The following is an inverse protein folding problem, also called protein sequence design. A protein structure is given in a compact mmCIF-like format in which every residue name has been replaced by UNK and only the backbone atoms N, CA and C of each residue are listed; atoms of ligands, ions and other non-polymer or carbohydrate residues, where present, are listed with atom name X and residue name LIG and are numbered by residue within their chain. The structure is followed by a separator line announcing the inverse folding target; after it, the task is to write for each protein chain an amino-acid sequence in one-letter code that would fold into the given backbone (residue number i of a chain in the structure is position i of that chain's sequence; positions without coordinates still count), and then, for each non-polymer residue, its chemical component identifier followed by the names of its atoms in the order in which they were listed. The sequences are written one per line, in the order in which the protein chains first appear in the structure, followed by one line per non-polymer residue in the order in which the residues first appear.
data_IF_683380390819
#
_entry.id   IF_683380390819
#
_cell.length_a   1.000
_cell.length_b   1.000
_cell.length_c   1.000
_cell.angle_alpha   90.00
_cell.angle_beta   90.00
_cell.angle_gamma   90.00
#
_symmetry.space_group_name_H-M   'P 1'
#
loop_
_entity.id
_entity.type
_entity.pdbx_description
1 polymer ?
#
# COMPACT_ATOMS: atom_id res chain seq x y z
N UNK A 1 -1.03 1.44 -16.41
CA UNK A 1 -0.53 2.11 -14.77
C UNK A 1 0.35 1.04 -14.17
N UNK A 2 -0.17 0.08 -14.06
CA UNK A 2 0.85 -1.43 -13.45
C UNK A 2 2.20 -1.10 -14.27
N UNK A 3 2.14 -1.69 -15.54
CA UNK A 3 3.51 -2.20 -15.87
C UNK A 3 4.36 -0.61 -16.54
N UNK A 4 4.00 0.64 -15.90
CA UNK A 4 4.30 2.05 -16.29
C UNK A 4 5.18 1.73 -14.64
N UNK A 5 4.63 2.07 -13.83
CA UNK A 5 5.48 1.63 -12.48
C UNK A 5 6.09 0.96 -12.45
N UNK A 6 5.91 -0.54 -12.85
CA UNK A 6 6.82 -1.18 -12.18
C UNK A 6 8.18 -1.96 -13.20
N UNK A 7 8.10 -1.38 -14.37
CA UNK A 7 8.93 -1.13 -15.91
C UNK A 7 9.78 -0.21 -16.12
N UNK A 8 8.57 0.77 -16.82
CA UNK A 8 8.91 1.89 -17.77
C UNK A 8 9.48 2.76 -16.79
N UNK A 9 8.77 3.24 -15.85
CA UNK A 9 9.51 4.58 -14.79
C UNK A 9 11.07 3.53 -13.95
N UNK A 10 10.98 2.42 -13.35
CA UNK A 10 12.31 2.05 -12.94
C UNK A 10 13.27 2.26 -14.32
N UNK A 11 13.27 1.73 -15.45
CA UNK A 11 13.83 1.98 -16.65
C UNK A 11 14.33 2.94 -16.94
N UNK A 12 13.37 4.54 -16.94
CA UNK A 12 13.72 5.20 -17.21
C UNK A 12 14.64 6.15 -16.20
N UNK A 13 14.16 6.48 -15.04
CA UNK A 13 14.86 6.58 -13.91
C UNK A 13 16.31 5.87 -13.67
N UNK A 14 16.63 4.78 -13.82
CA UNK A 14 17.62 3.89 -14.07
C UNK A 14 18.72 4.45 -14.72
N UNK A 15 18.29 5.19 -16.49
CA UNK A 15 18.83 5.28 -17.31
C UNK A 15 19.31 7.12 -17.14
N UNK A 16 18.32 7.58 -16.52
CA UNK A 16 18.39 9.37 -16.53
C UNK A 16 18.62 9.62 -15.07
N UNK A 17 19.26 8.81 -14.01
CA UNK A 17 19.62 10.14 -12.43
C UNK A 17 20.33 8.81 -12.34
N UNK A 18 21.42 9.82 -11.49
CA UNK A 18 22.60 8.59 -10.30
C UNK A 18 21.95 8.60 -9.51
N UNK A 19 20.79 7.02 -9.21
CA UNK A 19 20.25 6.28 -8.37
C UNK A 19 20.84 5.49 -8.18
N UNK A 20 20.34 4.63 -6.75
CA UNK A 20 21.23 2.95 -7.00
C UNK A 20 20.06 2.12 -8.17
N UNK A 21 20.63 1.71 -8.31
CA UNK A 21 19.91 0.32 -9.04
C UNK A 21 19.30 -0.17 -8.12
N UNK A 22 18.17 -1.18 -8.53
CA UNK A 22 17.30 -1.97 -7.68
C UNK A 22 17.37 -1.88 -6.08
N UNK A 23 16.94 -0.06 -5.95
CA UNK A 23 17.11 0.08 -4.41
C UNK A 23 15.59 0.68 -4.35
N UNK A 24 14.22 0.65 -4.33
CA UNK A 24 12.99 1.14 -4.77
C UNK A 24 12.28 0.65 -2.95
N UNK A 25 11.95 1.64 -2.86
CA UNK A 25 10.55 1.41 -2.02
C UNK A 25 9.16 2.28 -2.36
N UNK A 26 8.42 1.79 -1.96
CA UNK A 26 7.13 2.15 -2.51
C UNK A 26 5.81 2.79 -1.37
N UNK A 27 5.56 4.03 -1.56
CA UNK A 27 4.55 4.52 -0.79
C UNK A 27 3.23 5.51 -1.35
N UNK A 28 2.05 5.58 -0.57
CA UNK A 28 0.83 6.48 -1.02
C UNK A 28 0.30 6.32 -0.34
N UNK A 29 -0.80 7.91 -0.33
CA UNK A 29 -2.19 8.15 -0.13
C UNK A 29 -3.87 7.48 0.04
N UNK A 30 -4.51 6.89 0.47
CA UNK A 30 -5.50 6.71 0.31
C UNK A 30 -5.53 5.53 -1.39
N UNK A 31 -5.81 5.97 -2.40
CA UNK A 31 -6.13 5.09 -3.64
C UNK A 31 -5.01 4.83 -4.05
N UNK A 32 -3.95 5.61 -3.95
CA UNK A 32 -2.57 5.28 -3.82
C UNK A 32 -1.83 4.97 -3.00
N UNK A 33 -2.07 4.70 -1.85
CA UNK A 33 -1.67 4.11 -0.35
C UNK A 33 -2.26 1.91 -0.71
N UNK A 34 -3.40 1.72 -1.57
CA UNK A 34 -3.61 0.85 -2.13
C UNK A 34 -2.85 0.18 -3.04
N UNK A 35 -2.85 0.87 -4.04
CA UNK A 35 -1.53 1.02 -5.29
C UNK A 35 -0.24 0.29 -4.54
N UNK A 36 0.19 1.02 -3.71
CA UNK A 36 1.66 1.02 -3.36
C UNK A 36 1.50 -0.43 -2.22
N UNK A 37 0.58 -0.80 -0.95
CA UNK A 37 0.28 -2.27 -0.92
C UNK A 37 0.09 -3.28 -2.04
N UNK A 38 -0.88 -2.94 -2.99
CA UNK A 38 -0.76 -3.76 -3.88
C UNK A 38 0.24 -4.04 -4.86
N UNK A 39 1.18 -3.38 -5.15
CA UNK A 39 2.73 -3.06 -5.92
C UNK A 39 3.21 -4.11 -5.30
N UNK A 40 3.20 -3.21 -4.26
CA UNK A 40 4.51 -4.17 -3.39
C UNK A 40 4.37 -5.61 -3.25
N UNK A 41 3.07 -5.96 -3.06
CA UNK A 41 2.56 -7.29 -2.87
C UNK A 41 2.85 -7.90 -4.02
N UNK A 42 2.82 -7.95 -5.09
CA UNK A 42 2.99 -8.05 -6.61
C UNK A 42 4.09 -8.37 -6.80
N UNK A 43 5.28 -7.67 -6.31
CA UNK A 43 6.73 -7.39 -6.79
C UNK A 43 7.30 -7.37 -5.22
N UNK A 44 7.75 -8.17 -5.02
CA UNK A 44 8.23 -8.22 -3.47
C UNK A 44 9.77 -7.97 -4.21
N UNK A 45 10.49 -8.42 -5.00
CA UNK A 45 11.75 -8.35 -5.76
C UNK A 45 12.19 -6.76 -5.71
N UNK A 46 11.00 -6.14 -6.03
CA UNK A 46 11.45 -4.87 -6.76
C UNK A 46 11.66 -3.94 -5.92
N UNK A 47 10.42 -4.09 -4.54
CA UNK A 47 10.89 -3.18 -3.24
C UNK A 47 11.20 -3.91 -2.00
N UNK A 48 11.85 -2.73 -1.69
CA UNK A 48 12.75 -3.11 -0.52
C UNK A 48 11.92 -2.61 1.11
N UNK A 49 10.88 -1.97 0.83
CA UNK A 49 9.65 -1.46 1.97
C UNK A 49 8.52 -1.16 1.07
N UNK A 50 7.63 -1.02 2.00
CA UNK A 50 6.06 -0.32 1.96
C UNK A 50 5.73 0.53 2.98
N UNK A 51 4.61 1.47 2.59
CA UNK A 51 4.02 2.33 3.53
C UNK A 51 2.89 3.11 3.11
N UNK A 52 2.05 2.99 3.71
CA UNK A 52 0.08 3.53 3.01
C UNK A 52 -0.36 4.90 4.08
N UNK A 53 -0.65 5.58 3.89
CA UNK A 53 -1.27 6.52 4.46
C UNK A 53 -3.05 6.49 4.13
N UNK A 54 -3.77 6.18 5.16
CA UNK A 54 -5.24 6.07 4.53
C UNK A 54 -5.49 5.21 3.36
N UNK A 55 -4.59 4.04 3.04
CA UNK A 55 -5.10 3.61 2.16
C UNK A 55 -6.59 2.65 2.49
N UNK A 56 -6.90 2.53 0.84
CA UNK A 56 -8.28 1.75 0.28
C UNK A 56 -7.83 0.20 0.78
N UNK A 57 -8.01 -0.12 1.49
CA UNK A 57 -6.59 -1.61 2.24
C UNK A 57 -7.44 -2.92 1.58
N UNK A 58 -9.02 -2.64 1.31
CA UNK A 58 -9.79 -3.70 0.69
C UNK A 58 -10.72 -3.32 -0.26
N UNK A 59 -10.51 -2.85 -1.51
CA UNK A 59 -10.94 -2.49 -2.65
C UNK A 59 -12.46 -3.12 -3.00
N UNK A 60 -12.15 -4.73 -2.93
CA UNK A 60 -13.69 -5.48 -3.53
C UNK A 60 -14.38 -5.47 -2.29
N UNK A 61 -14.02 -5.14 -0.60
CA UNK A 61 -15.32 -4.38 0.10
C UNK A 61 -16.53 -3.30 -0.07
N UNK A 62 -15.90 -2.69 -0.55
CA UNK A 62 -16.09 -1.02 -0.78
C UNK A 62 -16.91 -1.09 -1.64
N UNK A 63 -18.15 0.13 -1.94
CA UNK A 63 -18.79 -0.06 -3.22
C UNK A 63 -18.25 0.40 -4.27
N UNK A 64 -17.74 1.61 -3.52
CA UNK A 64 -16.57 2.58 -4.75
C UNK A 64 -15.71 1.91 -5.54
N UNK A 65 -15.01 0.89 -4.47
CA UNK A 65 -13.68 0.10 -5.10
C UNK A 65 -14.25 -1.19 -6.13
N UNK A 66 -15.24 -1.88 -5.40
CA UNK A 66 -16.02 -2.97 -6.64
C UNK A 66 -16.83 -2.69 -7.52
N UNK A 67 -17.24 -0.67 -7.35
CA UNK A 67 -17.53 -0.40 -9.07
C UNK A 67 -16.40 -0.54 -10.10
N UNK A 68 -15.32 0.70 -9.47
CA UNK A 68 -13.94 0.48 -10.32
C UNK A 68 -13.27 -0.67 -10.80
N UNK A 69 -13.58 -1.78 -9.91
CA UNK A 69 -12.93 -2.89 -10.33
C UNK A 69 -13.34 -3.41 -11.72
N UNK A 70 -15.16 -3.78 -11.61
CA UNK A 70 -15.96 -3.63 -12.65
C UNK A 70 -15.61 -3.23 -13.29
N UNK A 71 -15.45 -1.66 -13.88
CA UNK A 71 -15.28 -0.56 -15.00
C UNK A 71 -14.05 -1.20 -15.57
N UNK A 72 -12.73 -1.61 -14.67
CA UNK A 72 -11.48 -1.82 -15.05
C UNK A 72 -11.48 -3.58 -15.93
N UNK A 73 -12.08 -4.25 -15.11
CA UNK A 73 -12.07 -5.67 -15.26
C UNK A 73 -12.84 -6.65 -15.29
N UNK A 74 -13.64 -5.85 -15.39
CA UNK A 74 -15.41 -6.84 -15.95
C UNK A 74 -15.79 -7.49 -15.03
N UNK A 75 -16.99 -8.42 -15.14
CA UNK A 75 -17.72 -9.10 -13.78
C UNK A 75 -17.10 -9.89 -13.02
N UNK A 76 -15.90 -10.20 -13.78
CA UNK A 76 -15.32 -11.43 -13.19
C UNK A 76 -15.02 -11.14 -11.63
N UNK A 77 -15.66 -11.50 -10.42
CA UNK A 77 -15.11 -11.15 -9.43
C UNK A 77 -13.74 -11.86 -8.52
N UNK A 78 -13.79 -12.93 -9.26
CA UNK A 78 -12.28 -13.91 -9.16
C UNK A 78 -10.99 -12.91 -9.62
N UNK A 79 -11.06 -12.31 -11.02
CA UNK A 79 -10.19 -11.67 -11.44
C UNK A 79 -9.70 -10.39 -10.26
N UNK A 80 -10.62 -9.81 -9.26
CA UNK A 80 -10.57 -8.40 -8.71
C UNK A 80 -9.49 -8.94 -7.77
N UNK A 81 -9.34 -10.02 -7.30
CA UNK A 81 -9.03 -10.12 -5.91
C UNK A 81 -7.31 -10.16 -5.94
N UNK A 82 -6.52 -10.64 -7.31
CA UNK A 82 -5.50 -10.26 -7.91
C UNK A 82 -4.93 -8.80 -8.06
N UNK A 83 -5.97 -8.13 -7.66
CA UNK A 83 -5.62 -5.95 -7.33
C UNK A 83 -6.78 -5.83 -6.26
N UNK A 84 -6.87 -6.88 -4.96
CA UNK A 84 -6.73 -6.40 -3.89
C UNK A 84 -6.06 -6.79 -2.84
N UNK A 85 -5.51 -5.49 -2.18
CA UNK A 85 -4.41 -5.45 -1.21
C UNK A 85 -4.48 -6.85 -0.14
N UNK A 86 -5.69 -6.81 0.59
CA UNK A 86 -6.01 -7.67 1.69
C UNK A 86 -6.07 -9.26 1.02
N UNK A 87 -6.62 -9.49 -0.28
CA UNK A 87 -6.62 -10.91 -0.91
C UNK A 87 -5.03 -11.52 -1.00
N UNK A 88 -4.37 -10.26 -1.69
CA UNK A 88 -3.30 -10.89 -1.85
C UNK A 88 -2.16 -10.76 -0.95
N UNK A 89 -2.22 -10.35 -0.10
CA UNK A 89 -2.01 -10.71 1.47
C UNK A 89 -2.29 -12.20 1.57
N UNK A 90 -3.98 -12.24 1.83
CA UNK A 90 -4.27 -13.48 2.01
C UNK A 90 -3.57 -15.00 1.29
N UNK A 91 -3.61 -14.70 -0.38
CA UNK A 91 -3.33 -15.31 -0.88
C UNK A 91 -2.28 -15.92 -0.98
N UNK A 92 -1.28 -15.07 -0.78
CA UNK A 92 0.58 -14.69 -1.27
C UNK A 92 1.03 -14.92 0.21
N UNK A 93 0.74 -15.06 1.21
CA UNK A 93 1.49 -15.18 2.23
C UNK A 93 2.21 -13.90 2.71
N UNK A 94 2.90 -14.04 3.87
CA UNK A 94 3.64 -13.23 4.15
C UNK A 94 4.83 -12.21 3.49
N UNK A 95 5.35 -11.53 3.41
CA UNK A 95 6.92 -11.08 2.64
C UNK A 95 7.58 -10.67 4.39
N UNK A 96 8.46 -11.83 4.48
CA UNK A 96 9.15 -11.52 5.53
C UNK A 96 10.43 -10.20 5.81
N UNK A 97 10.52 -9.59 4.38
CA UNK A 97 11.55 -8.63 4.51
C UNK A 97 10.88 -7.24 5.45
N UNK A 98 9.15 -7.31 4.71
CA UNK A 98 8.54 -5.91 5.56
C UNK A 98 8.11 -6.03 7.16
N UNK A 99 8.66 -4.93 7.15
CA UNK A 99 7.61 -4.48 8.41
C UNK A 99 6.43 -3.31 7.59
N UNK A 100 5.31 -3.43 7.24
CA UNK A 100 4.35 -2.87 6.33
C UNK A 100 4.09 -1.98 7.61
N UNK A 101 4.23 -0.73 7.23
CA UNK A 101 3.59 0.95 7.96
C UNK A 101 2.68 1.67 7.35
N UNK A 102 1.14 1.28 8.43
CA UNK A 102 0.23 2.13 7.74
C UNK A 102 -0.10 3.01 8.63
N UNK A 103 -0.47 4.19 8.87
CA UNK A 103 -1.04 5.18 9.58
C UNK A 103 -2.35 5.93 8.37
N UNK A 104 -3.48 6.34 9.45
CA UNK A 104 -4.81 6.56 9.52
C UNK A 104 -5.22 7.39 10.55
N UNK A 105 -6.32 8.40 9.69
CA UNK A 105 -6.77 9.53 10.78
C UNK A 105 -7.61 8.66 11.54
N UNK A 106 -7.83 8.48 12.87
CA UNK A 106 -8.75 8.26 13.70
C UNK A 106 -10.22 8.36 13.68
N UNK A 107 -10.43 10.21 12.73
CA UNK A 107 -11.73 10.67 12.52
C UNK A 107 -11.90 10.51 11.11
N UNK A 108 -11.30 9.75 9.87
CA UNK A 108 -11.35 9.41 8.90
C UNK A 108 -12.63 8.75 8.44
N UNK A 109 -13.40 9.77 7.56
CA UNK A 109 -14.94 9.53 7.53
C UNK A 109 -14.91 8.60 6.37
N UNK A 110 -13.88 8.24 5.46
CA UNK A 110 -14.01 7.33 4.67
C UNK A 110 -13.63 5.52 4.99
N UNK A 111 -13.16 6.27 6.36
CA UNK A 111 -13.16 4.76 7.31
C UNK A 111 -14.41 4.41 7.86
N UNK A 112 -15.11 5.92 8.65
CA UNK A 112 -16.20 5.47 9.69
C UNK A 112 -17.73 5.54 8.64
N UNK A 113 -18.14 6.49 7.86
CA UNK A 113 -19.50 6.83 7.53
C UNK A 113 -19.59 6.00 6.02
N UNK A 114 -18.33 6.25 5.16
CA UNK A 114 -18.67 5.96 3.73
C UNK A 114 -18.03 4.18 3.92
N UNK A 115 -17.55 4.01 4.68
CA UNK A 115 -16.86 2.62 5.03
C UNK A 115 -15.95 2.49 3.79
N UNK A 116 -15.24 2.85 3.29
CA UNK A 116 -14.18 2.52 1.55
C UNK A 116 -13.07 1.88 2.03
N UNK A 117 -12.32 2.61 3.24
CA UNK A 117 -11.02 1.91 3.35
C UNK A 117 -10.58 0.76 4.24
N UNK A 118 -11.61 -0.04 4.97
CA UNK A 118 -11.39 -1.33 5.71
C UNK A 118 -9.81 -1.49 6.19
N UNK A 119 -9.62 -0.83 6.76
CA UNK A 119 -8.29 -0.75 7.07
C UNK A 119 -8.10 -2.29 8.25
N UNK A 120 -9.30 -2.73 8.65
CA UNK A 120 -9.31 -3.80 10.02
C UNK A 120 -9.65 -5.27 8.83
N UNK A 121 -9.54 -5.35 7.62
CA UNK A 121 -9.70 -6.51 6.76
C UNK A 121 -8.23 -6.48 6.58
N UNK A 122 -7.65 -5.37 6.03
CA UNK A 122 -5.73 -5.70 6.02
C UNK A 122 -5.58 -6.26 7.33
N UNK A 123 -5.38 -6.08 8.24
CA UNK A 123 -4.83 -5.65 9.51
C UNK A 123 -5.24 -7.02 9.90
N UNK A 124 -6.29 -7.83 9.96
CA UNK A 124 -6.72 -9.47 10.14
C UNK A 124 -5.87 -9.92 9.20
N UNK A 125 -5.56 -9.79 7.62
CA UNK A 125 -5.35 -10.61 6.88
C UNK A 125 -3.51 -10.80 7.27
N UNK A 126 -2.89 -9.73 7.51
CA UNK A 126 -1.27 -9.56 8.26
C UNK A 126 -1.36 -10.45 9.44
N UNK A 127 -2.34 -10.64 10.52
CA UNK A 127 -2.62 -11.32 11.86
C UNK A 127 -2.65 -12.82 11.24
N UNK A 128 -3.47 -12.75 10.25
CA UNK A 128 -3.64 -14.50 9.78
C UNK A 128 -2.72 -15.20 8.94
N UNK A 129 -1.75 -14.33 8.27
CA UNK A 129 -0.30 -14.53 7.63
C UNK A 129 0.49 -14.69 8.49
N UNK A 130 0.65 -14.05 9.33
CA UNK A 130 2.23 -13.64 10.34
C UNK A 130 2.95 -12.57 9.43
N UNK A 131 2.17 -11.66 8.65
CA UNK A 131 2.76 -10.11 8.24
C UNK A 131 3.11 -9.38 9.72
N UNK A 132 4.44 -8.84 9.61
CA UNK A 132 5.02 -7.67 10.13
C UNK A 132 3.94 -6.35 9.74
N UNK A 133 2.89 -5.76 10.79
CA UNK A 133 2.36 -4.71 10.21
C UNK A 133 2.77 -3.50 11.70
N UNK A 134 2.91 -2.82 11.04
CA UNK A 134 2.87 -1.38 12.21
C UNK A 134 1.64 -0.55 11.36
N UNK A 135 0.22 -0.62 12.22
CA UNK A 135 -0.53 -0.08 11.78
C UNK A 135 -0.71 1.16 13.38
N UNK A 136 -1.17 2.25 12.75
CA UNK A 136 -1.24 3.67 13.43
C UNK A 136 -2.57 4.33 13.30
N UNK A 137 -3.67 4.72 14.42
CA UNK A 137 -4.67 5.49 14.17
C UNK A 137 -4.12 6.57 14.72
N UNK A 138 -4.38 7.89 14.20
CA UNK A 138 -3.85 9.18 14.48
C UNK A 138 -4.92 9.81 14.96
N UNK A 139 -5.00 10.05 16.39
CA UNK A 139 -6.06 10.88 17.03
C UNK A 139 -6.24 12.10 16.41
N UNK A 140 -7.72 12.67 15.96
CA UNK A 140 -7.80 14.16 16.04
C UNK A 140 -6.95 14.23 14.52
N UNK A 141 -7.12 13.54 13.08
CA UNK A 141 -6.59 13.47 11.71
C UNK A 141 -8.00 12.72 11.00
N UNK A 142 -8.50 13.60 10.09
CA UNK A 142 -9.04 12.76 8.89
C UNK A 142 -8.34 12.76 7.55
N UNK A 143 -9.22 12.52 6.92
CA UNK A 143 -8.43 12.23 5.27
C UNK A 143 -7.82 13.08 4.37
N UNK A 144 -7.38 14.17 5.29
CA UNK A 144 -7.22 15.38 4.57
C UNK A 144 -5.50 15.24 4.08
N UNK A 145 -5.05 16.17 3.48
CA UNK A 145 -3.50 15.97 3.33
C UNK A 145 -2.65 16.66 4.62
N UNK A 146 -3.25 17.35 5.16
CA UNK A 146 -2.92 17.45 6.44
C UNK A 146 -2.11 16.19 7.14
N UNK A 147 -3.33 15.53 7.22
CA UNK A 147 -2.65 14.50 8.15
C UNK A 147 -1.64 13.72 7.32
N UNK A 148 -1.65 13.53 6.29
CA UNK A 148 -0.53 13.30 5.29
C UNK A 148 0.62 13.97 5.27
N UNK A 149 1.04 15.05 5.27
CA UNK A 149 1.83 16.07 5.76
C UNK A 149 2.37 15.81 7.34
N UNK A 150 1.63 15.37 7.83
CA UNK A 150 2.51 15.58 9.30
C UNK A 150 3.56 14.42 9.18
N UNK A 151 2.68 13.00 8.62
CA UNK A 151 3.33 11.67 8.83
C UNK A 151 4.19 11.08 8.05
N UNK A 152 4.25 12.62 7.00
CA UNK A 152 5.57 12.18 5.74
C UNK A 152 6.85 11.83 6.40
N UNK A 153 7.53 12.60 7.44
CA UNK A 153 8.61 11.99 7.34
C UNK A 153 8.95 10.82 8.24
N UNK A 154 7.66 10.24 9.18
CA UNK A 154 7.88 9.19 9.44
C UNK A 154 7.83 8.02 8.79
N UNK A 155 7.49 8.00 7.43
CA UNK A 155 6.91 7.46 6.04
C UNK A 155 8.53 6.91 5.53
N UNK A 156 9.12 8.16 5.03
CA UNK A 156 10.17 8.63 4.54
C UNK A 156 11.37 7.96 5.43
N UNK A 157 11.46 8.07 6.66
CA UNK A 157 12.30 7.61 7.80
C UNK A 157 12.29 6.04 8.12
N UNK A 158 11.00 5.26 7.92
CA UNK A 158 10.92 3.86 7.90
C UNK A 158 11.62 3.45 6.54
N UNK A 159 11.24 4.11 5.11
CA UNK A 159 11.97 3.62 4.11
C UNK A 159 13.53 4.27 3.97
N UNK A 160 14.28 4.90 4.42
CA UNK A 160 15.40 5.33 4.81
C UNK A 160 16.37 3.80 5.34
N UNK A 161 15.21 3.57 6.34
CA UNK A 161 15.87 2.94 7.25
C UNK A 161 16.05 1.61 6.35
N UNK A 162 14.98 1.09 5.82
CA UNK A 162 15.16 -0.34 5.24
C UNK A 162 15.98 -0.17 3.75
N UNK A 163 15.94 0.77 3.09
CA UNK A 163 16.93 0.49 2.35
C UNK A 163 18.95 1.20 2.62
N UNK A 164 18.94 1.50 3.45
CA UNK A 164 20.34 1.08 4.45
C UNK A 164 20.64 0.05 4.68
N UNK A 165 19.62 -0.98 5.48
CA UNK A 165 19.91 -2.21 5.69
C UNK A 165 20.12 -3.41 5.00
N UNK A 166 19.42 -3.09 3.60
CA UNK A 166 19.41 -4.25 2.64
C UNK A 166 20.83 -3.71 1.73
N UNK A 167 21.69 -3.30 2.48
CA UNK A 167 23.13 -2.45 2.13
C UNK A 167 23.96 -3.37 2.33
N UNK A 168 23.78 -3.85 3.65
CA UNK A 168 24.57 -4.56 4.55
C UNK A 168 24.88 -6.32 4.15
#
# INVERSE_FOLDING_TARGET
MYSYITKELPTLLNAQLPIAKDKYSIMGHSMGGHGALMLALKNPELYHSVSALAPASSTIRSSYGAKALQMYLGDDVAAWQAWDATELMLSKGPVSKYNILIDLGADDEFWHDDVQLHPEAFEAACNQVGQHLTFRAQDGYDHSWDFAATFMEDHIRHHVEALHSASS
#
